data_IF_794414018766
#
_entry.id   IF_794414018766
#
_cell.length_a   1.000
_cell.length_b   1.000
_cell.length_c   1.000
_cell.angle_alpha   90.00
_cell.angle_beta   90.00
_cell.angle_gamma   90.00
#
_symmetry.space_group_name_H-M   'P 1'
#
loop_
_entity.id
_entity.type
_entity.pdbx_description
1 polymer ?
#
# COMPACT_ATOMS: atom_id res chain seq x y z
N UNK A 1 -19.27 0.84 20.27
CA UNK A 1 -18.95 0.06 19.36
C UNK A 1 -17.40 -0.13 19.31
N UNK A 2 -16.86 -1.54 19.16
CA UNK A 2 -15.11 -2.19 19.07
C UNK A 2 -14.85 -1.34 17.88
N UNK A 3 -13.47 -0.48 17.82
CA UNK A 3 -12.72 0.02 16.65
C UNK A 3 -12.19 -1.45 15.85
N UNK A 4 -12.08 -1.42 14.29
CA UNK A 4 -11.94 -2.80 13.94
C UNK A 4 -10.79 -2.42 12.54
N UNK A 5 -9.30 -2.26 13.18
CA UNK A 5 -8.74 -1.58 12.08
C UNK A 5 -8.34 -2.88 11.25
N UNK A 6 -8.06 -2.64 9.87
CA UNK A 6 -8.20 -3.20 8.68
C UNK A 6 -6.34 -3.04 7.83
N UNK A 7 -5.96 -4.10 8.19
CA UNK A 7 -4.58 -3.92 6.97
C UNK A 7 -4.63 -5.12 5.68
N UNK A 8 -4.06 -4.54 4.67
CA UNK A 8 -4.14 -5.98 3.72
C UNK A 8 -3.15 -5.81 3.18
N UNK A 9 -2.44 -6.99 3.16
CA UNK A 9 -0.87 -7.37 2.24
C UNK A 9 -1.40 -7.90 0.83
N UNK A 10 -1.24 -6.93 0.02
CA UNK A 10 -1.40 -7.17 -1.53
C UNK A 10 -0.17 -8.29 -2.07
N UNK A 11 0.21 -9.63 -1.80
CA UNK A 11 0.57 -10.73 -2.07
C UNK A 11 0.75 -10.97 -3.79
N UNK A 12 0.16 -10.22 -4.93
CA UNK A 12 -0.39 -10.08 -5.59
C UNK A 12 0.28 -9.48 -7.05
N UNK A 13 -0.27 -10.15 -8.34
CA UNK A 13 1.30 -9.72 -9.33
C UNK A 13 0.55 -8.39 -9.34
N UNK A 14 1.85 -7.23 -9.77
CA UNK A 14 1.42 -5.68 -9.91
C UNK A 14 0.21 -5.40 -10.99
N UNK A 15 -0.28 -5.57 -11.88
CA UNK A 15 -0.92 -5.68 -12.74
C UNK A 15 -2.49 -5.75 -12.53
N UNK A 16 -2.42 -6.31 -11.13
CA UNK A 16 -3.57 -6.41 -10.26
C UNK A 16 -3.74 -5.65 -9.41
N UNK A 17 -3.19 -5.05 -9.02
CA UNK A 17 -2.39 -4.06 -7.64
C UNK A 17 -3.96 -3.39 -7.39
N UNK A 18 -4.52 -2.17 -8.96
CA UNK A 18 -5.37 -1.38 -8.37
C UNK A 18 -6.59 -2.06 -8.02
N UNK A 19 -6.92 -2.78 -8.43
CA UNK A 19 -7.56 -3.42 -8.42
C UNK A 19 -8.08 -3.68 -7.25
N UNK A 20 -7.18 -4.76 -6.60
CA UNK A 20 -7.22 -4.88 -5.51
C UNK A 20 -6.95 -3.86 -4.28
N UNK A 21 -6.59 -2.94 -4.17
CA UNK A 21 -6.86 -1.72 -3.68
C UNK A 21 -8.08 -0.72 -4.08
N UNK A 22 -8.41 -0.73 -5.43
CA UNK A 22 -9.81 -0.72 -5.06
C UNK A 22 -10.77 -0.61 -4.09
N UNK A 23 -10.83 -2.40 -4.08
CA UNK A 23 -11.76 -3.32 -3.45
C UNK A 23 -11.70 -3.14 -1.75
N UNK A 24 -10.33 -2.85 -1.67
CA UNK A 24 -9.89 -2.71 -0.13
C UNK A 24 -10.59 -1.46 0.18
N UNK A 25 -10.29 -0.46 -0.11
CA UNK A 25 -10.75 0.87 0.09
C UNK A 25 -12.49 1.20 -0.49
N UNK A 26 -12.86 0.21 -1.35
CA UNK A 26 -14.71 0.97 -1.19
C UNK A 26 -15.36 -0.45 -0.83
N UNK A 27 -14.66 -1.52 -0.45
CA UNK A 27 -16.23 -2.65 -0.34
C UNK A 27 -15.62 -2.93 1.09
N UNK A 28 -14.44 -3.09 1.12
CA UNK A 28 -13.54 -4.00 2.77
C UNK A 28 -13.34 -2.41 3.55
N UNK A 29 -13.44 -1.45 3.32
CA UNK A 29 -13.15 -0.16 4.07
C UNK A 29 -13.27 -0.29 5.51
N UNK A 30 -12.70 -0.37 6.35
CA UNK A 30 -12.78 -0.35 8.15
C UNK A 30 -14.56 0.63 8.53
N UNK A 31 -15.65 0.44 8.87
CA UNK A 31 -16.31 1.15 9.15
C UNK A 31 -16.43 2.09 10.23
N UNK A 32 -15.06 1.82 11.38
CA UNK A 32 -15.11 2.69 12.01
C UNK A 32 -13.40 2.11 12.62
N UNK A 33 -12.31 2.70 12.71
CA UNK A 33 -10.90 2.35 12.33
C UNK A 33 -9.88 2.93 11.15
N UNK A 34 -9.06 2.67 11.12
CA UNK A 34 -8.11 2.91 9.67
C UNK A 34 -8.03 1.74 9.18
N UNK A 35 -7.91 1.87 7.63
CA UNK A 35 -7.31 0.89 6.62
C UNK A 35 -6.35 1.13 6.34
N UNK A 36 -5.54 0.29 6.21
CA UNK A 36 -3.82 0.35 5.21
C UNK A 36 -3.62 -0.50 4.68
N UNK A 37 -3.05 -0.28 3.30
CA UNK A 37 -2.61 -1.51 2.55
C UNK A 37 -1.35 -1.41 2.42
N UNK A 38 -0.54 -2.78 2.11
CA UNK A 38 0.78 -3.10 1.76
C UNK A 38 1.09 -3.47 0.16
N UNK A 39 1.94 -2.69 -0.18
CA UNK A 39 2.25 -3.43 -1.67
C UNK A 39 3.34 -3.41 -2.20
N UNK A 40 4.21 -4.83 -2.33
CA UNK A 40 5.09 -5.21 -3.04
C UNK A 40 5.60 -4.61 -4.00
N UNK A 41 7.42 -4.86 -4.51
CA UNK A 41 7.60 -4.51 -5.62
C UNK A 41 7.34 -5.68 -6.66
N UNK A 42 7.51 -5.14 -7.55
CA UNK A 42 7.76 -3.66 -8.67
C UNK A 42 6.90 -2.35 -8.10
N UNK A 43 7.18 -1.06 -8.21
CA UNK A 43 6.23 -0.29 -7.73
C UNK A 43 6.78 0.53 -9.05
N UNK A 44 7.18 0.57 -10.06
CA UNK A 44 7.32 0.86 -11.33
C UNK A 44 8.41 0.20 -11.43
N UNK A 45 8.71 0.80 -13.21
CA UNK A 45 10.51 0.14 -13.56
C UNK A 45 11.32 1.61 -13.74
N UNK A 46 10.66 2.71 -13.88
CA UNK A 46 11.25 4.04 -14.19
C UNK A 46 10.22 4.83 -13.02
N UNK A 47 11.02 6.23 -13.57
CA UNK A 47 10.15 7.43 -12.64
C UNK A 47 8.92 7.56 -12.89
N UNK A 48 8.11 7.64 -14.01
CA UNK A 48 7.21 7.70 -14.94
C UNK A 48 6.06 6.85 -15.00
N UNK A 49 6.58 5.12 -14.76
CA UNK A 49 5.79 4.60 -14.48
C UNK A 49 5.41 4.17 -12.94
N UNK A 50 6.32 4.76 -12.23
CA UNK A 50 6.40 4.72 -10.36
C UNK A 50 5.58 6.16 -10.13
N UNK A 51 5.43 6.82 -10.89
CA UNK A 51 4.25 8.44 -10.59
C UNK A 51 3.06 7.98 -10.93
N UNK A 52 3.44 7.39 -12.47
CA UNK A 52 1.59 6.52 -12.81
C UNK A 52 0.82 5.83 -11.51
N UNK A 53 1.70 4.87 -11.19
CA UNK A 53 1.48 3.87 -10.27
C UNK A 53 0.80 4.63 -8.71
N UNK A 54 1.91 5.54 -8.64
CA UNK A 54 1.62 6.66 -7.03
C UNK A 54 0.23 7.09 -7.32
N UNK A 55 0.09 7.96 -8.07
CA UNK A 55 -1.45 8.80 -8.75
C UNK A 55 -2.49 8.00 -8.74
N UNK A 56 -2.63 6.18 -9.41
CA UNK A 56 -3.53 5.53 -9.67
C UNK A 56 -3.64 4.89 -8.04
N UNK A 57 -3.13 4.60 -7.17
CA UNK A 57 -3.41 4.72 -5.45
C UNK A 57 -3.61 5.69 -4.82
N UNK A 58 -2.95 6.95 -4.89
CA UNK A 58 -4.03 7.88 -4.64
C UNK A 58 -5.17 8.45 -4.86
N UNK A 59 -5.81 7.62 -5.98
CA UNK A 59 -7.33 8.05 -6.34
C UNK A 59 -8.05 6.78 -4.99
N UNK A 60 -7.56 6.09 -4.29
CA UNK A 60 -8.34 5.12 -3.16
C UNK A 60 -7.87 5.14 -2.05
N UNK A 61 -7.11 6.24 -2.07
CA UNK A 61 -5.94 6.09 0.00
C UNK A 61 -5.16 7.06 -0.32
N UNK A 62 -5.51 7.58 0.63
CA UNK A 62 -4.05 8.42 1.14
C UNK A 62 -2.90 8.06 1.93
N UNK A 63 -2.05 8.94 1.61
CA UNK A 63 -0.59 8.45 1.72
C UNK A 63 -0.20 7.75 2.85
N UNK A 64 -0.59 8.04 4.19
CA UNK A 64 -0.39 7.34 5.44
C UNK A 64 -1.29 6.16 5.70
N UNK A 65 -2.04 5.60 4.85
CA UNK A 65 -2.26 4.71 4.04
C UNK A 65 -1.88 3.53 3.80
N UNK A 66 -0.92 3.77 2.74
CA UNK A 66 -0.08 3.38 1.82
C UNK A 66 1.38 2.38 2.43
N UNK A 67 1.40 1.38 3.04
CA UNK A 67 2.82 1.03 2.68
C UNK A 67 3.98 0.37 1.79
N UNK A 68 4.72 0.83 1.35
CA UNK A 68 5.48 0.30 0.20
C UNK A 68 6.21 -0.14 0.76
N UNK A 69 6.74 -1.69 0.79
CA UNK A 69 7.49 -2.96 1.12
C UNK A 69 8.76 -2.18 0.00
N UNK A 70 9.92 -2.30 1.05
CA UNK A 70 11.24 -2.75 0.30
C UNK A 70 11.98 -3.33 1.17
N UNK A 71 11.76 -4.84 1.36
CA UNK A 71 12.88 -5.55 1.89
C UNK A 71 14.08 -5.56 2.25
N UNK A 72 14.97 -4.43 2.10
CA UNK A 72 15.98 -3.92 2.61
C UNK A 72 16.06 -3.04 3.20
N UNK A 73 15.10 -2.21 3.52
CA UNK A 73 14.98 -1.40 4.66
C UNK A 73 14.36 -1.83 5.75
N UNK A 74 13.97 -2.88 6.53
CA UNK A 74 13.85 -3.85 7.38
C UNK A 74 14.91 -4.77 8.21
N UNK A 75 16.36 -4.46 7.49
CA UNK A 75 17.64 -4.72 7.79
C UNK A 75 17.86 -4.12 8.93
N UNK A 76 18.24 -4.90 10.29
CA UNK A 76 18.84 -3.92 11.24
C UNK A 76 20.02 -2.52 10.81
N UNK A 77 21.25 -2.81 10.08
CA UNK A 77 21.94 -1.82 9.34
C UNK A 77 21.46 -0.66 9.07
N UNK A 78 20.41 -1.16 8.46
CA UNK A 78 19.50 0.63 7.92
C UNK A 78 18.85 1.21 8.50
N UNK A 79 17.82 1.00 9.70
CA UNK A 79 17.41 1.44 10.63
C UNK A 79 18.31 2.37 11.58
N UNK A 80 19.43 2.33 11.77
CA UNK A 80 20.76 3.26 12.44
C UNK A 80 20.54 4.59 11.75
N UNK A 81 20.69 4.21 10.40
CA UNK A 81 21.03 5.71 9.57
C UNK A 81 19.63 6.55 9.21
N UNK A 82 18.78 5.94 10.41
CA UNK A 82 17.53 7.24 10.19
C UNK A 82 17.64 8.20 11.33
#
# INVERSE_FOLDING_TARGET
>A
MRVANRLFYLSIPPNIFIDGVKCASTSTSAANGWTRVIVEKPLGRDSESSAALTRSLKQYLDEDQIFRIDHYLGKELVEDLS
#
